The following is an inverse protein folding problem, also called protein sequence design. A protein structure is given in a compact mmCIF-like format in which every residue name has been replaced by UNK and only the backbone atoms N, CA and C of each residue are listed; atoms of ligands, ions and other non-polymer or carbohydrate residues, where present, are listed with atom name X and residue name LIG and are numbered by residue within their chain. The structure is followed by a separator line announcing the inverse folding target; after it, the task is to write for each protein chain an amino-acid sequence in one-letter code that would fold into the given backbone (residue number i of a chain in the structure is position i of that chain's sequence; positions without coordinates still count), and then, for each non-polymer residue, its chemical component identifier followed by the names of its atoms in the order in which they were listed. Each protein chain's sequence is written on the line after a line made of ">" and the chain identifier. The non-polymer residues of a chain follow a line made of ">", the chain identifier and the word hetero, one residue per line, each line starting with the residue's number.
data_IF_987717494965
#
_entry.id   IF_987717494965
#
_cell.length_a   1.000
_cell.length_b   1.000
_cell.length_c   1.000
_cell.angle_alpha   90.00
_cell.angle_beta   90.00
_cell.angle_gamma   90.00
#
_symmetry.space_group_name_H-M   'P 1'
#
loop_
_entity.id
_entity.type
_entity.pdbx_description
1 polymer ?
#
# COMPACT_ATOMS: atom_id res chain seq x y z
N UNK A 1 -6.64 -31.01 -27.73
CA UNK A 1 -7.11 -29.44 -27.57
C UNK A 1 -6.54 -29.08 -26.33
N UNK A 2 -6.04 -28.71 -25.76
CA UNK A 2 -5.54 -28.45 -24.35
C UNK A 2 -5.73 -26.67 -24.15
N UNK A 3 -7.22 -26.06 -24.00
CA UNK A 3 -7.19 -24.85 -24.15
C UNK A 3 -6.14 -24.27 -22.54
N UNK A 4 -5.23 -23.81 -23.10
CA UNK A 4 -4.40 -22.99 -22.02
C UNK A 4 -5.45 -21.86 -21.80
N UNK A 5 -6.35 -21.94 -20.44
CA UNK A 5 -6.89 -20.80 -19.85
C UNK A 5 -6.01 -19.69 -19.98
N UNK A 6 -5.83 -18.73 -20.78
CA UNK A 6 -4.66 -18.05 -20.34
C UNK A 6 -5.55 -16.60 -19.39
N UNK A 7 -5.20 -17.53 -18.28
CA UNK A 7 -5.61 -16.28 -16.81
C UNK A 7 -4.81 -14.62 -17.01
N UNK A 8 -5.79 -13.76 -17.62
CA UNK A 8 -4.95 -12.66 -17.45
C UNK A 8 -4.21 -12.09 -16.27
N UNK A 9 -2.91 -11.36 -16.59
CA UNK A 9 -2.41 -11.00 -15.18
C UNK A 9 -3.04 -10.16 -14.20
N UNK A 10 -3.24 -10.21 -13.14
CA UNK A 10 -3.81 -9.57 -12.11
C UNK A 10 -2.92 -8.40 -12.02
N UNK A 11 -3.14 -7.37 -11.74
CA UNK A 11 -2.12 -5.36 -11.90
C UNK A 11 -2.64 -4.95 -11.07
N UNK A 12 -1.86 -4.41 -10.12
CA UNK A 12 -1.82 -2.80 -9.33
C UNK A 12 -1.62 -1.69 -9.79
N UNK A 13 -2.31 -1.20 -10.37
CA UNK A 13 -2.18 0.20 -10.92
C UNK A 13 -2.64 1.05 -10.23
N UNK A 14 -2.46 2.91 -10.47
CA UNK A 14 -3.29 3.67 -10.20
C UNK A 14 -4.81 3.67 -11.08
N UNK A 15 -5.59 3.73 -10.03
CA UNK A 15 -7.46 4.18 -10.58
C UNK A 15 -7.00 5.16 -11.48
N UNK A 16 -6.37 6.29 -11.58
CA UNK A 16 -6.37 7.19 -12.94
C UNK A 16 -7.29 8.12 -12.93
N UNK A 17 -6.89 9.14 -13.76
CA UNK A 17 -8.42 10.40 -13.08
C UNK A 17 -9.53 10.05 -14.08
N UNK A 18 -9.87 9.11 -15.14
CA UNK A 18 -10.70 9.05 -16.01
C UNK A 18 -11.79 8.09 -15.06
N UNK A 19 -11.32 7.50 -14.21
CA UNK A 19 -12.44 6.45 -13.17
C UNK A 19 -12.49 7.54 -12.11
N UNK A 20 -11.51 8.36 -11.37
CA UNK A 20 -11.21 9.04 -10.04
C UNK A 20 -12.51 10.46 -10.51
N UNK A 21 -12.89 10.68 -11.70
CA UNK A 21 -13.75 12.12 -12.14
C UNK A 21 -15.50 11.21 -11.99
N UNK A 22 -15.54 10.04 -11.55
CA UNK A 22 -16.63 9.65 -11.68
C UNK A 22 -16.97 9.31 -10.25
N UNK A 23 -16.55 8.97 -9.29
CA UNK A 23 -16.59 8.98 -8.08
C UNK A 23 -17.67 9.96 -7.35
N UNK A 24 -18.17 9.85 -6.92
CA UNK A 24 -19.32 10.54 -5.89
C UNK A 24 -18.13 10.96 -4.79
N UNK A 25 -17.85 12.69 -4.64
CA UNK A 25 -17.23 12.60 -3.64
C UNK A 25 -18.38 13.42 -2.39
N UNK A 26 -17.60 13.06 -1.29
CA UNK A 26 -18.66 13.97 0.15
C UNK A 26 -18.32 14.87 0.23
N UNK A 27 -19.11 15.90 0.72
CA UNK A 27 -18.95 17.27 0.80
C UNK A 27 -18.16 17.58 2.40
N UNK A 28 -17.31 17.09 2.71
CA UNK A 28 -16.14 17.20 4.18
C UNK A 28 -15.72 18.27 4.15
N UNK A 29 -15.66 19.16 3.38
CA UNK A 29 -14.67 20.90 3.32
C UNK A 29 -13.54 20.94 2.70
N UNK A 30 -13.27 19.43 2.12
CA UNK A 30 -11.81 19.09 1.13
C UNK A 30 -12.52 19.22 -0.46
N UNK A 31 -11.52 19.97 -0.68
CA UNK A 31 -11.57 20.47 -2.05
C UNK A 31 -12.35 19.51 -3.07
N UNK A 32 -12.46 19.29 -3.82
CA UNK A 32 -13.17 18.40 -5.26
C UNK A 32 -12.03 18.18 -5.55
N UNK A 33 -11.28 19.33 -6.38
CA UNK A 33 -9.91 18.69 -6.91
C UNK A 33 -9.15 17.89 -6.32
N UNK A 34 -8.54 18.12 -5.00
CA UNK A 34 -8.06 17.36 -4.01
C UNK A 34 -8.16 16.05 -4.29
N UNK A 35 -9.74 15.41 -3.54
CA UNK A 35 -10.20 14.38 -3.36
C UNK A 35 -9.98 13.38 -5.05
N UNK A 36 -10.41 14.29 -6.18
CA UNK A 36 -9.75 13.60 -7.32
C UNK A 36 -8.82 13.22 -7.42
N UNK A 37 -7.58 13.90 -7.04
CA UNK A 37 -6.03 13.37 -7.41
C UNK A 37 -5.77 12.80 -6.73
N UNK A 38 -6.17 12.56 -5.35
CA UNK A 38 -6.01 11.78 -4.40
C UNK A 38 -6.49 10.62 -4.97
N UNK A 39 -8.08 10.58 -5.13
CA UNK A 39 -8.46 9.19 -5.93
C UNK A 39 -7.63 8.85 -6.95
N UNK A 40 -7.42 9.30 -7.96
CA UNK A 40 -6.46 9.34 -9.08
C UNK A 40 -5.55 8.33 -8.83
N UNK A 41 -4.55 8.72 -7.94
CA UNK A 41 -3.20 7.91 -7.43
C UNK A 41 -3.62 7.05 -6.36
N UNK A 42 -4.63 6.26 -5.84
CA UNK A 42 -5.30 5.38 -5.52
C UNK A 42 -5.16 3.96 -6.03
N UNK A 43 -4.18 3.06 -5.54
CA UNK A 43 -4.06 1.72 -6.20
C UNK A 43 -5.10 0.64 -6.32
N UNK A 44 -5.47 0.64 -7.54
CA UNK A 44 -6.47 -0.52 -7.81
C UNK A 44 -6.52 -1.88 -8.41
N UNK A 45 -7.23 -2.47 -8.28
CA UNK A 45 -6.85 -4.24 -9.09
C UNK A 45 -7.28 -3.94 -10.14
N UNK A 46 -6.39 -4.56 -11.51
CA UNK A 46 -6.57 -4.47 -13.00
C UNK A 46 -6.15 -6.26 -13.47
N UNK A 47 -7.26 -6.20 -14.47
CA UNK A 47 -7.42 -7.26 -15.21
C UNK A 47 -7.86 -7.14 -16.41
N UNK A 48 -6.98 -7.40 -17.59
CA UNK A 48 -7.41 -7.10 -19.09
C UNK A 48 -7.74 -5.85 -19.40
N UNK A 49 -7.31 -4.76 -18.57
CA UNK A 49 -7.60 -3.74 -18.94
C UNK A 49 -8.95 -2.59 -18.19
N UNK A 50 -9.90 -4.19 -17.43
CA UNK A 50 -10.91 -3.76 -16.58
C UNK A 50 -10.32 -3.23 -14.71
N UNK A 51 -10.52 -2.21 -14.57
CA UNK A 51 -10.33 -1.66 -13.15
C UNK A 51 -11.76 -2.58 -12.24
N UNK A 52 -11.07 -3.56 -11.67
CA UNK A 52 -12.00 -4.56 -10.27
C UNK A 52 -12.34 -3.68 -9.14
N UNK A 53 -12.05 -2.38 -8.63
CA UNK A 53 -12.36 -1.62 -7.67
C UNK A 53 -10.71 -1.75 -7.34
N UNK A 54 -11.40 -0.88 -6.48
CA UNK A 54 -10.21 -0.12 -4.86
C UNK A 54 -9.89 -1.61 -3.93
N UNK A 55 -8.80 -1.63 -3.28
CA UNK A 55 -8.88 -2.54 -2.03
C UNK A 55 -9.86 -2.33 -0.76
N UNK A 56 -10.47 -3.52 -0.75
CA UNK A 56 -11.17 -3.04 0.39
C UNK A 56 -12.17 -2.05 0.45
N UNK A 57 -12.93 -2.18 -1.12
CA UNK A 57 -14.14 -1.75 -1.68
C UNK A 57 -14.93 -2.65 -2.19
N UNK A 58 -16.30 -2.88 -2.12
CA UNK A 58 -17.53 -3.77 -2.55
C UNK A 58 -16.71 -5.69 -2.68
N UNK A 59 -17.55 -6.57 -3.49
CA UNK A 59 -16.90 -8.14 -3.88
C UNK A 59 -15.70 -7.72 -4.58
N UNK A 60 -14.78 -8.08 -4.20
CA UNK A 60 -13.23 -8.53 -4.64
C UNK A 60 -13.67 -9.68 -5.03
N UNK A 61 -13.39 -10.37 -6.25
CA UNK A 61 -13.71 -12.15 -7.09
C UNK A 61 -12.99 -12.51 -6.00
N UNK A 62 -13.81 -13.36 -5.25
CA UNK A 62 -13.76 -13.83 -4.05
C UNK A 62 -12.16 -14.85 -3.71
N UNK A 63 -11.54 -14.79 -4.60
CA UNK A 63 -9.83 -15.70 -4.95
C UNK A 63 -8.54 -14.31 -4.81
N UNK A 64 -9.37 -12.81 -4.36
CA UNK A 64 -8.19 -12.07 -4.46
C UNK A 64 -8.58 -11.06 -2.83
N UNK A 65 -7.39 -11.22 -2.28
CA UNK A 65 -7.22 -10.35 -1.08
C UNK A 65 -6.34 -9.43 -1.53
N UNK A 66 -6.75 -7.94 -0.90
CA UNK A 66 -5.14 -7.20 -1.03
C UNK A 66 -5.16 -6.23 -0.25
N UNK A 67 -3.84 -5.91 0.74
CA UNK A 67 -3.44 -5.79 2.15
C UNK A 67 -2.78 -4.65 2.07
N UNK A 68 -2.72 -3.52 2.93
CA UNK A 68 -1.51 -2.43 2.90
C UNK A 68 -0.42 -2.38 3.51
N UNK A 69 0.71 -3.06 2.67
CA UNK A 69 1.84 -2.97 3.40
C UNK A 69 2.53 -1.85 3.67
N UNK A 70 2.95 -1.65 4.91
CA UNK A 70 4.33 -0.41 5.17
C UNK A 70 5.29 -1.12 5.37
N UNK A 71 6.47 -0.22 5.39
CA UNK A 71 7.72 -0.25 5.92
C UNK A 71 8.35 -1.94 5.48
N UNK A 72 7.91 -2.40 3.82
CA UNK A 72 9.06 -3.84 3.99
C UNK A 72 10.01 -3.82 3.90
N UNK A 73 11.14 -3.05 4.17
CA UNK A 73 12.39 -2.91 4.54
C UNK A 73 12.63 -2.47 5.71
N UNK A 74 11.76 -2.53 6.64
CA UNK A 74 11.97 -2.65 8.23
C UNK A 74 12.88 -3.47 8.96
N UNK A 75 12.88 -4.86 7.96
CA UNK A 75 13.54 -5.86 8.25
C UNK A 75 15.49 -5.81 7.51
N UNK A 76 15.34 -4.83 6.81
CA UNK A 76 16.59 -4.24 6.33
C UNK A 76 17.60 -3.12 6.49
N UNK A 77 17.08 -2.61 7.32
CA UNK A 77 17.26 -1.10 6.83
C UNK A 77 17.55 -0.54 8.46
N UNK A 78 18.10 0.81 9.25
CA UNK A 78 17.99 1.05 10.35
C UNK A 78 17.42 1.50 10.91
N UNK A 79 16.87 1.94 12.46
CA UNK A 79 15.56 2.11 12.84
C UNK A 79 14.73 3.80 12.65
N UNK A 80 15.60 4.39 11.86
CA UNK A 80 14.84 6.04 11.50
C UNK A 80 13.72 6.17 11.28
N UNK A 81 12.93 5.04 10.14
CA UNK A 81 12.21 5.19 9.98
C UNK A 81 11.28 4.41 10.22
N UNK A 82 10.84 3.57 11.34
CA UNK A 82 10.23 2.77 12.20
C UNK A 82 8.88 3.63 12.29
N UNK A 83 9.67 4.76 13.35
CA UNK A 83 8.16 5.63 13.95
C UNK A 83 7.15 6.37 12.63
N UNK A 84 7.95 6.65 11.48
CA UNK A 84 6.98 7.38 10.50
C UNK A 84 6.18 6.39 10.19
N UNK A 85 7.17 4.52 10.09
CA UNK A 85 6.32 3.44 9.40
C UNK A 85 5.38 3.10 10.17
N UNK A 86 4.85 3.20 11.58
CA UNK A 86 4.20 2.93 12.71
C UNK A 86 3.24 3.81 12.50
N UNK A 87 3.42 4.87 12.24
CA UNK A 87 2.19 6.20 12.00
C UNK A 87 2.00 5.71 10.81
N UNK A 88 1.93 5.35 9.96
CA UNK A 88 1.34 5.22 8.52
C UNK A 88 0.49 3.82 8.54
N UNK A 89 1.12 2.78 8.83
CA UNK A 89 0.46 1.50 9.53
C UNK A 89 -0.71 1.91 10.38
N UNK A 90 -0.59 2.19 11.68
CA UNK A 90 -1.91 3.47 12.00
C UNK A 90 -2.82 3.65 11.27
N UNK A 91 -2.56 4.95 10.69
CA UNK A 91 -3.43 5.32 9.33
C UNK A 91 -3.96 4.21 8.60
N UNK A 92 -3.55 3.48 7.98
CA UNK A 92 -3.42 2.69 6.90
C UNK A 92 -4.80 1.45 7.67
N UNK A 93 -4.40 1.35 8.88
CA UNK A 93 -5.14 0.18 9.41
C UNK A 93 -4.23 -1.36 8.69
N UNK A 94 -3.11 -1.02 8.70
CA UNK A 94 -2.29 -2.03 8.36
C UNK A 94 -1.91 -2.82 9.66
N UNK A 95 -1.35 -4.29 9.22
CA UNK A 95 -0.17 -5.06 9.84
C UNK A 95 0.81 -3.67 10.67
N UNK A 96 1.22 -4.06 12.54
CA UNK A 96 1.79 -3.73 12.60
C UNK A 96 3.63 -3.46 12.69
N UNK A 97 4.35 -2.73 12.10
CA UNK A 97 5.62 -3.07 11.50
C UNK A 97 6.33 -3.43 12.43
N UNK A 98 7.30 -4.58 11.78
CA UNK A 98 7.95 -5.63 12.90
C UNK A 98 9.44 -4.97 13.27
N UNK A 99 9.78 -5.65 14.26
CA UNK A 99 10.97 -4.63 15.35
C UNK A 99 12.12 -4.77 14.46
N UNK A 100 13.10 -4.03 14.43
CA UNK A 100 13.92 -3.88 13.64
C UNK A 100 14.98 -5.12 14.23
N UNK A 101 15.88 -5.62 13.54
CA UNK A 101 16.25 -6.83 14.22
C UNK A 101 18.37 -5.82 14.67
N UNK A 102 18.01 -4.74 14.84
CA UNK A 102 19.14 -3.79 14.77
C UNK A 102 19.32 -3.20 16.65
N UNK A 103 18.23 -3.69 17.13
CA UNK A 103 17.97 -3.01 18.27
C UNK A 103 19.19 -3.34 19.26
N UNK A 104 20.03 -1.93 19.65
CA UNK A 104 21.47 -2.01 20.90
C UNK A 104 22.71 -1.72 20.01
N UNK A 105 22.76 -1.80 18.63
CA UNK A 105 23.46 -1.73 17.63
C UNK A 105 24.60 -0.39 18.68
N UNK A 106 23.68 0.94 18.29
CA UNK A 106 24.31 1.59 18.91
C UNK A 106 25.16 2.36 20.06
N UNK A 107 24.93 1.21 20.36
CA UNK A 107 25.38 0.88 22.18
C UNK A 107 26.86 0.27 22.25
N UNK A 108 27.82 1.37 21.48
CA UNK A 108 29.09 1.68 21.41
C UNK A 108 29.66 0.29 22.28
N UNK A 109 30.39 -1.19 21.93
CA UNK A 109 31.18 -1.76 22.69
C UNK A 109 32.47 -0.75 23.14
N UNK A 110 32.75 -0.81 24.06
CA UNK A 110 33.78 0.00 24.42
C UNK A 110 35.52 0.33 22.74
N UNK A 111 35.48 1.24 21.97
CA UNK A 111 36.88 1.17 21.58
C UNK A 111 37.99 0.82 22.50
N UNK A 112 38.71 -0.33 22.30
CA UNK A 112 39.38 -0.71 22.91
C UNK A 112 40.65 0.27 22.07
N UNK A 113 41.44 1.22 23.10
CA UNK A 113 42.93 1.62 22.43
C UNK A 113 43.83 0.66 21.73
N UNK A 114 44.44 0.63 21.17
CA UNK A 114 45.51 0.33 20.71
C UNK A 114 46.86 1.45 21.13
#
# INVERSE_FOLDING_TARGET
>A
SSGALLIAPLLVAPLGAALAAKRAIAGHGTPASLVRAALAAEPALWRDGECLGLPGEGPMPAAVAAYPVVAPFARFLPSFDLAPADAVAALLGAAPVPASPFVGHSAGLPRAKA
#
